data_IF_764551063458
#
_entry.id   IF_764551063458
#
_cell.length_a   1.000
_cell.length_b   1.000
_cell.length_c   1.000
_cell.angle_alpha   90.00
_cell.angle_beta   90.00
_cell.angle_gamma   90.00
#
_symmetry.space_group_name_H-M   'P 1'
#
loop_
_entity.id
_entity.type
_entity.pdbx_description
1 polymer ?
#
# COMPACT_ATOMS: atom_id res chain seq x y z
N UNK A 1 -4.73 11.36 7.87
CA UNK A 1 -3.82 10.12 7.52
C UNK A 1 -3.75 9.56 9.22
N UNK A 2 -4.35 9.00 10.14
CA UNK A 2 -4.52 8.27 11.62
C UNK A 2 -3.67 7.61 11.28
N UNK A 3 -3.43 6.83 10.30
CA UNK A 3 -2.59 5.77 10.60
C UNK A 3 -1.04 6.28 10.85
N UNK A 4 -0.69 7.41 9.83
CA UNK A 4 0.52 8.05 9.70
C UNK A 4 0.85 8.50 11.50
N UNK A 5 0.34 8.97 12.04
CA UNK A 5 0.92 9.44 13.15
C UNK A 5 0.93 8.17 14.03
N UNK A 6 1.23 7.32 13.92
CA UNK A 6 2.00 6.04 14.73
C UNK A 6 3.36 5.78 14.79
N UNK A 7 3.56 6.43 13.33
CA UNK A 7 4.92 6.45 12.88
C UNK A 7 5.50 4.52 12.86
N UNK A 8 5.06 3.64 12.16
CA UNK A 8 4.77 2.42 12.32
C UNK A 8 4.57 2.19 10.52
N UNK A 9 5.52 1.19 9.77
CA UNK A 9 5.11 0.70 8.97
C UNK A 9 3.79 -0.22 8.56
N UNK A 10 3.18 -0.11 7.86
CA UNK A 10 1.61 -0.38 7.44
C UNK A 10 1.64 -1.50 6.25
N UNK A 11 1.03 -2.37 6.82
CA UNK A 11 0.34 -3.56 5.90
C UNK A 11 -0.95 -3.45 5.78
N UNK A 12 -1.43 -2.90 4.62
CA UNK A 12 -2.63 -3.07 4.33
C UNK A 12 -3.01 -4.92 3.56
N UNK A 13 -4.15 -5.44 4.04
CA UNK A 13 -4.39 -6.21 3.68
C UNK A 13 -5.69 -6.14 2.65
N UNK A 14 -5.56 -6.54 1.27
CA UNK A 14 -6.44 -6.48 0.18
C UNK A 14 -7.40 -7.50 -0.34
N UNK A 15 -7.71 -8.52 0.58
CA UNK A 15 -8.26 -9.71 -0.20
C UNK A 15 -9.38 -9.64 0.08
N UNK A 16 -9.89 -8.85 0.56
CA UNK A 16 -11.65 -8.59 0.35
C UNK A 16 -12.11 -7.30 -0.14
N UNK A 17 -10.97 -6.55 -1.22
CA UNK A 17 -11.37 -5.36 -1.68
C UNK A 17 -11.25 -5.73 -3.02
N UNK A 18 -12.42 -5.81 -3.72
CA UNK A 18 -12.83 -6.45 -5.44
C UNK A 18 -12.55 -4.79 -6.14
N UNK A 19 -12.41 -4.00 -5.20
CA UNK A 19 -12.60 -3.21 -6.87
C UNK A 19 -11.76 -1.58 -6.05
N UNK A 20 -10.92 -1.06 -6.60
CA UNK A 20 -10.76 0.47 -5.70
C UNK A 20 -10.98 1.61 -7.12
N UNK A 21 -11.56 2.75 -6.40
CA UNK A 21 -11.92 4.15 -7.20
C UNK A 21 -10.49 4.74 -7.19
N UNK A 22 -10.67 5.95 -7.67
CA UNK A 22 -10.22 7.11 -7.86
C UNK A 22 -10.09 7.51 -5.84
N UNK A 23 -10.97 7.96 -5.79
CA UNK A 23 -11.26 8.46 -3.79
C UNK A 23 -10.41 7.36 -3.17
N UNK A 24 -10.44 6.15 -3.29
CA UNK A 24 -9.36 5.07 -2.68
C UNK A 24 -8.33 5.23 -2.92
N UNK A 25 -7.90 5.42 -4.01
CA UNK A 25 -6.52 5.66 -4.62
C UNK A 25 -5.63 6.91 -4.29
N UNK A 26 -6.61 8.06 -4.29
CA UNK A 26 -5.97 9.13 -3.46
C UNK A 26 -5.98 8.96 -1.68
N UNK A 27 -6.75 8.10 -1.16
CA UNK A 27 -6.71 8.38 0.35
C UNK A 27 -5.18 7.20 0.63
N UNK A 28 -5.02 6.11 -0.26
CA UNK A 28 -3.84 5.32 -0.43
C UNK A 28 -2.26 6.45 -0.38
N UNK A 29 -2.44 7.03 -1.61
CA UNK A 29 -1.69 7.69 -1.83
C UNK A 29 -1.05 8.84 -0.58
N UNK A 30 -2.01 9.55 -0.49
CA UNK A 30 -2.31 10.86 1.17
C UNK A 30 -1.46 9.71 2.12
N UNK A 31 -1.61 8.52 2.39
CA UNK A 31 -0.96 7.60 3.76
C UNK A 31 0.33 7.39 3.35
N UNK A 32 0.41 6.80 2.12
CA UNK A 32 1.57 6.17 1.39
C UNK A 32 2.92 7.58 1.86
N UNK A 33 2.40 8.82 1.30
CA UNK A 33 3.58 10.00 1.40
C UNK A 33 3.01 10.52 2.41
N UNK A 34 2.31 10.02 3.50
CA UNK A 34 2.20 10.36 5.02
C UNK A 34 3.35 9.75 6.05
N UNK A 35 3.41 8.40 5.10
CA UNK A 35 4.39 7.39 5.88
C UNK A 35 5.74 7.97 5.45
N UNK A 36 5.47 7.80 4.30
CA UNK A 36 7.13 8.26 3.47
C UNK A 36 7.80 9.51 4.20
N UNK A 37 7.41 10.36 4.49
CA UNK A 37 7.96 11.73 5.47
C UNK A 37 8.32 11.20 6.61
N UNK A 38 7.93 10.17 7.01
CA UNK A 38 8.10 9.61 8.85
C UNK A 38 9.19 8.47 8.14
N UNK A 39 9.97 8.05 7.63
CA UNK A 39 10.49 7.41 6.96
C UNK A 39 10.04 5.60 7.18
N UNK A 40 8.86 5.46 7.08
CA UNK A 40 8.09 4.41 7.37
C UNK A 40 7.35 3.63 5.56
N UNK A 41 7.49 2.89 5.74
CA UNK A 41 6.35 2.28 4.75
C UNK A 41 4.96 1.99 4.38
N UNK A 42 4.41 1.82 3.35
CA UNK A 42 3.21 1.30 3.23
C UNK A 42 3.01 0.47 2.07
N UNK A 43 2.27 -0.98 3.27
CA UNK A 43 2.51 -2.05 2.07
C UNK A 43 1.33 -3.06 1.76
N UNK A 44 0.91 -2.92 0.16
CA UNK A 44 -0.25 -3.61 -0.19
C UNK A 44 -0.21 -4.87 -0.21
N UNK A 45 -1.12 -5.59 0.57
CA UNK A 45 -0.80 -7.22 0.82
C UNK A 45 -1.99 -7.82 -0.11
N UNK A 46 -1.46 -8.57 -1.05
CA UNK A 46 -2.83 -9.76 -1.61
C UNK A 46 -3.79 -8.69 -2.47
N UNK A 47 -3.91 -7.61 -3.22
CA UNK A 47 -5.06 -7.23 -4.01
C UNK A 47 -5.20 -8.37 -5.29
N UNK A 48 -6.63 -7.78 -5.58
CA UNK A 48 -6.65 -8.39 -6.68
C UNK A 48 -6.18 -8.05 -7.61
N UNK A 49 -6.47 -9.17 -8.99
CA UNK A 49 -5.87 -8.62 -10.34
C UNK A 49 -5.69 -7.46 -10.82
N UNK A 50 -7.07 -7.01 -11.11
CA UNK A 50 -8.16 -5.84 -10.96
C UNK A 50 -7.60 -4.36 -10.26
N UNK A 51 -7.21 -4.78 -9.19
CA UNK A 51 -6.75 -3.81 -8.13
C UNK A 51 -5.32 -3.42 -8.31
N UNK A 52 -4.49 -4.93 -8.79
CA UNK A 52 -2.78 -4.50 -8.65
C UNK A 52 -3.06 -3.84 -10.04
N UNK A 53 -3.26 -4.38 -11.08
CA UNK A 53 -2.96 -3.72 -12.10
C UNK A 53 -3.48 -1.36 -12.30
N UNK A 54 -4.59 -1.67 -11.81
CA UNK A 54 -4.70 -0.30 -11.46
C UNK A 54 -3.65 0.72 -10.84
N UNK A 55 -3.10 0.10 -9.64
CA UNK A 55 -1.86 0.58 -9.04
C UNK A 55 -1.03 0.28 -9.80
N UNK A 56 -0.40 -0.60 -10.96
CA UNK A 56 0.29 -1.16 -11.25
C UNK A 56 0.70 0.76 -12.90
N UNK A 57 -0.27 0.05 -13.41
CA UNK A 57 -1.11 1.66 -14.25
C UNK A 57 -0.94 2.89 -13.80
N UNK A 58 -1.11 3.14 -12.77
CA UNK A 58 -0.87 4.34 -11.48
C UNK A 58 0.26 4.96 -11.31
N UNK A 59 1.63 3.81 -11.68
CA UNK A 59 3.00 3.87 -11.14
C UNK A 59 3.10 4.10 -9.37
N UNK A 60 2.03 3.54 -8.70
CA UNK A 60 1.67 4.02 -7.12
C UNK A 60 2.39 2.62 -6.84
N UNK A 61 2.62 1.13 -7.83
CA UNK A 61 3.69 0.30 -7.28
C UNK A 61 5.08 0.70 -6.62
N UNK A 62 5.67 1.82 -6.87
CA UNK A 62 7.17 2.79 -6.71
C UNK A 62 6.95 3.52 -5.25
N UNK A 63 5.91 3.75 -4.76
CA UNK A 63 5.57 4.30 -3.52
C UNK A 63 4.66 3.55 -2.43
N UNK A 64 4.03 2.90 -2.72
CA UNK A 64 3.68 1.83 -1.90
C UNK A 64 3.72 0.11 -2.49
N UNK A 65 4.89 -0.71 -2.44
CA UNK A 65 4.73 -1.90 -3.04
C UNK A 65 3.63 -3.06 -2.67
N UNK A 66 3.51 -4.52 -3.63
CA UNK A 66 2.82 -4.58 -3.32
C UNK A 66 3.24 -6.36 -3.18
N UNK A 67 2.81 -6.91 -2.33
CA UNK A 67 3.13 -7.99 -1.93
C UNK A 67 2.21 -9.40 -2.33
N UNK A 68 2.77 -10.46 -2.23
CA UNK A 68 1.38 -11.43 -2.28
C UNK A 68 0.97 -12.43 -1.21
N UNK A 69 2.12 -12.42 -0.38
CA UNK A 69 1.83 -13.10 0.79
C UNK A 69 2.31 -12.17 2.17
N UNK A 70 2.09 -12.49 3.60
CA UNK A 70 2.61 -11.67 4.91
C UNK A 70 4.00 -12.18 4.74
N UNK A 71 4.96 -12.86 4.67
CA UNK A 71 6.18 -13.38 4.15
C UNK A 71 6.91 -11.82 3.46
N UNK A 72 6.77 -11.96 1.99
CA UNK A 72 6.50 -11.41 0.79
C UNK A 72 6.69 -9.77 1.71
N UNK A 73 5.62 -9.23 2.28
CA UNK A 73 5.39 -7.77 2.62
C UNK A 73 6.54 -7.72 3.92
N UNK A 74 6.92 -8.45 4.38
CA UNK A 74 7.36 -8.19 5.62
C UNK A 74 8.98 -8.09 5.29
N UNK A 75 9.70 -9.31 3.82
CA UNK A 75 10.54 -8.97 3.11
C UNK A 75 10.98 -7.38 3.13
N UNK A 76 9.56 -6.61 2.55
CA UNK A 76 9.87 -5.50 1.70
C UNK A 76 10.00 -4.69 3.00
N UNK A 77 9.81 -4.53 4.20
CA UNK A 77 9.56 -3.72 5.61
C UNK A 77 10.91 -3.69 5.75
N UNK A 78 11.98 -4.56 5.84
CA UNK A 78 13.51 -5.11 6.51
C UNK A 78 14.85 -4.54 5.22
N UNK A 79 13.78 -4.00 3.84
CA UNK A 79 14.85 -3.81 2.75
C UNK A 79 15.05 -1.87 3.28
#
# INVERSE_FOLDING_TARGET
AATATRRKHTIIDMTEVPFMASLGMGLLVQIARALTAREQRLILLMPSDTVANAIRTSRLDTIMPIAESLEAAHGLLKA
#
